data_IF_999964985693
#
_entry.id   IF_999964985693
#
_cell.length_a   1.000
_cell.length_b   1.000
_cell.length_c   1.000
_cell.angle_alpha   90.00
_cell.angle_beta   90.00
_cell.angle_gamma   90.00
#
_symmetry.space_group_name_H-M   'P 1'
#
loop_
_entity.id
_entity.type
_entity.pdbx_description
1 polymer ?
#
# COMPACT_ATOMS: atom_id res chain seq x y z
N UNK A 1 -14.34 -16.18 11.74
CA UNK A 1 -14.31 -15.63 10.33
C UNK A 1 -13.77 -17.12 9.43
N UNK A 2 -14.14 -17.44 8.78
CA UNK A 2 -12.63 -18.93 8.12
C UNK A 2 -12.71 -18.09 6.21
N UNK A 3 -11.74 -17.80 6.03
CA UNK A 3 -11.12 -17.31 4.84
C UNK A 3 -11.94 -18.42 3.60
N UNK A 4 -12.78 -18.50 2.74
CA UNK A 4 -12.87 -19.09 1.74
C UNK A 4 -12.40 -18.93 0.66
N UNK A 5 -12.04 -17.98 0.46
CA UNK A 5 -11.23 -17.43 -1.34
C UNK A 5 -9.88 -16.83 -1.08
N UNK A 6 -9.01 -16.92 -1.60
CA UNK A 6 -7.71 -15.91 -1.77
C UNK A 6 -7.36 -15.61 -3.38
N UNK A 7 -7.18 -14.35 -3.68
CA UNK A 7 -6.70 -13.73 -4.68
C UNK A 7 -5.87 -13.19 -4.78
N UNK A 8 -4.68 -13.28 -5.32
CA UNK A 8 -3.64 -12.37 -6.01
C UNK A 8 -4.11 -10.78 -6.97
N UNK A 9 -4.09 -9.98 -6.09
CA UNK A 9 -4.22 -8.84 -6.70
C UNK A 9 -2.55 -8.39 -7.55
N UNK A 10 -1.90 -8.12 -6.91
CA UNK A 10 -0.41 -7.10 -6.97
C UNK A 10 0.81 -8.18 -6.42
N UNK A 11 1.83 -8.39 -6.72
CA UNK A 11 3.00 -8.02 -6.56
C UNK A 11 4.32 -7.50 -7.33
N UNK A 12 4.40 -6.28 -6.27
CA UNK A 12 5.50 -5.81 -7.06
C UNK A 12 6.76 -4.88 -6.61
N UNK A 13 7.29 -4.41 -7.25
CA UNK A 13 8.15 -3.22 -6.06
C UNK A 13 8.23 -1.88 -6.57
N UNK A 14 7.88 -0.84 -5.27
CA UNK A 14 7.69 0.59 -5.43
C UNK A 14 8.92 1.07 -5.44
N UNK A 15 9.98 1.95 -5.97
CA UNK A 15 11.17 2.43 -6.19
C UNK A 15 11.29 3.61 -5.42
N UNK A 16 11.36 3.93 -4.32
CA UNK A 16 11.92 4.66 -3.51
C UNK A 16 13.22 5.73 -3.35
N UNK A 17 14.12 6.76 -3.18
CA UNK A 17 14.98 7.60 -3.47
C UNK A 17 16.07 6.34 -2.73
N UNK A 18 15.99 5.86 -1.06
CA UNK A 18 17.07 5.12 -0.38
C UNK A 18 16.68 3.33 -0.24
N UNK A 19 14.91 3.50 -0.69
CA UNK A 19 14.63 1.60 -0.56
C UNK A 19 13.57 1.95 -1.65
N UNK A 20 13.53 0.28 -1.81
CA UNK A 20 12.52 -0.51 -2.56
C UNK A 20 12.07 -0.61 -1.46
N UNK A 21 10.30 -0.72 -1.33
CA UNK A 21 9.19 -1.30 -0.89
C UNK A 21 8.77 -2.66 -2.19
N UNK A 22 8.97 -3.29 -1.11
CA UNK A 22 7.84 -4.39 -2.17
C UNK A 22 6.33 -4.49 -1.18
N UNK A 23 5.55 -5.01 -2.68
CA UNK A 23 4.20 -4.90 -2.43
C UNK A 23 3.39 -6.23 -2.68
N UNK A 24 3.06 -7.22 -2.06
CA UNK A 24 2.02 -8.11 -2.32
C UNK A 24 0.46 -7.55 -1.46
N UNK A 25 -0.45 -8.00 -2.37
CA UNK A 25 -1.67 -7.44 -2.00
C UNK A 25 -2.68 -8.85 -2.75
N UNK A 26 -3.35 -9.45 -1.55
CA UNK A 26 -4.27 -10.03 -1.92
C UNK A 26 -5.54 -9.52 -1.09
N UNK A 27 -6.62 -10.56 -1.99
CA UNK A 27 -8.04 -10.35 -1.71
C UNK A 27 -8.52 -11.51 -1.18
N UNK A 28 -8.71 -11.26 -0.13
CA UNK A 28 -9.67 -12.29 0.72
C UNK A 28 -11.43 -12.52 0.87
N UNK A 29 -11.43 -13.50 0.75
CA UNK A 29 -13.43 -13.43 0.74
C UNK A 29 -13.30 -14.62 2.08
N UNK A 30 -14.57 -13.78 2.93
CA UNK A 30 -14.73 -14.51 3.90
C UNK A 30 -16.38 -15.31 4.00
N UNK A 31 -16.41 -16.43 4.77
CA UNK A 31 -17.27 -16.98 5.21
C UNK A 31 -18.91 -16.03 4.71
N UNK A 32 -18.67 -14.90 5.54
CA UNK A 32 -20.01 -13.96 5.30
C UNK A 32 -19.96 -13.14 4.13
N UNK A 33 -18.93 -13.70 3.30
CA UNK A 33 -19.13 -13.06 1.64
C UNK A 33 -18.49 -11.59 2.08
N UNK A 34 -17.86 -10.61 2.94
CA UNK A 34 -16.97 -9.48 3.01
C UNK A 34 -15.58 -10.01 2.00
N UNK A 35 -15.03 -8.69 1.80
CA UNK A 35 -14.02 -8.81 1.23
C UNK A 35 -12.95 -7.68 1.30
N UNK A 36 -11.86 -8.23 2.01
CA UNK A 36 -10.58 -7.64 2.35
C UNK A 36 -9.25 -7.46 1.57
N UNK A 37 -8.46 -6.40 2.05
CA UNK A 37 -7.47 -6.65 0.78
C UNK A 37 -6.44 -6.39 2.36
N UNK A 38 -5.62 -7.61 1.84
CA UNK A 38 -4.02 -8.07 2.83
C UNK A 38 -3.22 -7.34 2.01
N UNK A 39 -2.77 -5.87 2.11
CA UNK A 39 -1.84 -5.72 1.76
C UNK A 39 -0.71 -5.47 2.66
N UNK A 40 0.65 -6.62 2.19
CA UNK A 40 1.88 -6.42 2.90
C UNK A 40 2.99 -5.42 2.42
N UNK A 41 3.88 -5.38 3.22
CA UNK A 41 4.64 -4.35 2.89
C UNK A 41 6.19 -4.98 3.36
N UNK A 42 7.28 -5.12 2.58
CA UNK A 42 8.69 -4.87 2.95
C UNK A 42 10.08 -4.12 2.74
N UNK A 43 9.84 -3.59 2.97
CA UNK A 43 11.33 -2.29 3.21
C UNK A 43 12.51 -2.86 2.68
N UNK A 44 13.43 -2.81 2.07
CA UNK A 44 14.43 -3.07 1.64
C UNK A 44 15.26 -1.35 1.41
N UNK A 45 16.50 -1.23 2.08
CA UNK A 45 17.16 -0.82 2.23
C UNK A 45 18.32 -0.38 0.43
N UNK A 46 18.36 0.53 -0.29
CA UNK A 46 19.59 0.33 -1.26
C UNK A 46 20.66 1.36 -0.80
N UNK A 47 19.95 2.46 0.14
CA UNK A 47 21.17 3.32 -0.05
C UNK A 47 21.23 4.00 1.45
N UNK A 48 22.57 4.57 1.49
CA UNK A 48 22.25 5.61 3.16
C UNK A 48 21.21 6.73 2.94
N UNK A 49 20.54 6.84 3.31
CA UNK A 49 19.79 7.90 3.39
C UNK A 49 18.58 7.31 4.43
N UNK A 50 17.43 8.58 4.74
CA UNK A 50 16.34 8.44 5.43
C UNK A 50 15.28 7.77 4.77
N UNK A 51 14.30 7.13 5.95
CA UNK A 51 13.51 6.18 5.59
C UNK A 51 12.29 7.23 4.97
N UNK A 52 11.40 6.85 4.18
CA UNK A 52 10.33 7.43 3.25
C UNK A 52 9.65 7.85 4.61
N UNK A 53 9.25 7.38 5.35
CA UNK A 53 8.41 7.90 7.21
C UNK A 53 9.12 8.08 7.44
N UNK A 54 10.27 8.59 7.77
CA UNK A 54 11.07 8.50 9.27
C UNK A 54 10.66 9.88 9.93
N UNK A 55 10.28 10.70 9.78
CA UNK A 55 9.66 11.64 10.56
C UNK A 55 8.23 11.23 11.25
N UNK A 56 7.22 10.53 10.54
CA UNK A 56 5.80 9.73 10.93
C UNK A 56 6.52 8.67 11.71
N UNK A 57 6.44 9.35 13.00
CA UNK A 57 6.54 7.79 14.42
C UNK A 57 5.52 6.95 14.46
N UNK A 58 4.22 7.73 13.97
CA UNK A 58 3.08 6.68 14.41
C UNK A 58 3.29 5.45 13.17
N UNK A 59 3.30 6.44 12.24
CA UNK A 59 3.78 5.08 10.75
C UNK A 59 4.83 4.04 10.89
N UNK A 60 5.65 4.64 11.46
CA UNK A 60 6.95 3.87 11.83
C UNK A 60 6.91 2.71 12.38
N UNK A 61 5.85 2.67 13.73
CA UNK A 61 5.77 1.93 14.91
C UNK A 61 4.53 1.06 14.29
N UNK A 62 3.77 1.58 13.88
CA UNK A 62 2.38 0.65 13.76
C UNK A 62 2.28 0.57 12.53
N UNK A 63 2.57 0.54 11.31
CA UNK A 63 1.97 0.30 9.63
C UNK A 63 3.07 0.41 8.80
N UNK A 64 4.26 -0.02 9.59
CA UNK A 64 5.44 -0.90 8.75
C UNK A 64 5.50 -1.90 7.58
N UNK A 65 4.35 -2.70 8.53
CA UNK A 65 4.14 -4.03 7.87
C UNK A 65 3.09 -4.63 6.82
N UNK A 66 2.49 -3.74 6.70
CA UNK A 66 1.49 -3.72 6.03
C UNK A 66 0.03 -3.56 6.50
N UNK A 67 -1.36 -3.83 5.93
CA UNK A 67 -2.10 -3.04 6.59
C UNK A 67 -3.63 -4.26 6.22
N UNK A 68 -5.01 -4.44 6.62
CA UNK A 68 -5.81 -5.45 5.95
C UNK A 68 -6.68 -4.23 6.34
N UNK A 69 -7.27 -3.60 5.45
CA UNK A 69 -8.67 -2.94 4.59
C UNK A 69 -9.94 -3.70 4.43
N UNK A 70 -11.18 -3.51 4.74
CA UNK A 70 -12.18 -3.76 4.04
C UNK A 70 -12.07 -3.14 1.95
N UNK A 71 -12.86 -3.95 1.86
CA UNK A 71 -12.74 -3.94 0.22
C UNK A 71 -14.63 -3.24 -0.04
N UNK A 72 -13.96 -1.51 -0.55
CA UNK A 72 -14.77 -0.58 -0.74
C UNK A 72 -14.41 0.09 -2.45
N UNK A 73 -15.42 0.63 -2.75
CA UNK A 73 -14.89 1.78 -3.89
C UNK A 73 -13.93 2.95 -3.49
N UNK A 74 -13.95 3.16 -2.47
CA UNK A 74 -12.76 3.94 -2.08
C UNK A 74 -11.22 3.02 -1.88
N UNK A 75 -11.84 2.10 -1.48
CA UNK A 75 -10.08 1.42 -1.20
C UNK A 75 -9.78 0.46 -2.11
N UNK A 76 -10.87 0.05 -3.08
CA UNK A 76 -10.39 -0.30 -4.40
C UNK A 76 -9.54 0.80 -5.24
N UNK A 77 -9.55 1.85 -5.09
CA UNK A 77 -9.02 2.57 -5.94
C UNK A 77 -7.82 3.56 -4.98
N UNK A 78 -7.60 3.27 -4.06
CA UNK A 78 -6.50 3.40 -3.26
C UNK A 78 -5.26 2.11 -3.33
N UNK A 79 -6.21 1.01 -3.35
CA UNK A 79 -4.90 -0.38 -4.21
C UNK A 79 -4.85 0.12 -5.63
N UNK A 80 -6.07 0.31 -6.44
CA UNK A 80 -5.27 0.23 -7.76
C UNK A 80 -4.08 1.67 -8.06
N UNK A 81 -4.20 2.40 -7.26
CA UNK A 81 -3.32 3.63 -7.56
C UNK A 81 -2.21 3.38 -7.02
N UNK A 82 -2.26 2.33 -5.87
CA UNK A 82 -0.73 1.72 -5.66
C UNK A 82 -0.07 1.20 -6.16
N UNK A 83 -0.85 0.30 -7.06
CA UNK A 83 -0.41 -0.90 -7.82
C UNK A 83 -0.11 -0.10 -9.00
N UNK A 84 -0.13 1.35 -9.20
CA UNK A 84 0.08 1.79 -11.27
C UNK A 84 1.65 1.80 -10.48
N UNK A 85 2.21 1.67 -11.85
CA UNK A 85 3.51 2.58 -12.23
C UNK A 85 3.41 3.82 -11.83
N UNK A 86 5.18 4.28 -11.92
CA UNK A 86 5.05 5.98 -11.64
C UNK A 86 4.85 6.80 -12.70
N UNK A 87 4.84 6.24 -14.07
CA UNK A 87 4.51 6.95 -15.07
C UNK A 87 3.06 7.33 -15.64
N UNK A 88 2.14 6.11 -14.90
CA UNK A 88 0.72 5.95 -14.63
C UNK A 88 0.09 7.26 -13.42
N UNK A 89 1.01 7.01 -12.53
CA UNK A 89 0.95 7.48 -10.79
C UNK A 89 0.91 9.29 -11.48
N UNK A 90 2.23 9.54 -12.09
CA UNK A 90 2.70 11.21 -12.63
C UNK A 90 1.24 11.59 -13.49
N UNK A 91 0.54 10.73 -14.19
CA UNK A 91 -0.65 11.50 -15.34
C UNK A 91 -2.26 11.91 -14.37
N UNK A 92 -2.09 11.02 -12.95
CA UNK A 92 -3.09 11.68 -11.81
C UNK A 92 -2.57 12.05 -11.31
N UNK A 93 -1.87 12.28 -10.35
CA UNK A 93 -0.92 13.03 -9.15
C UNK A 93 -1.17 14.60 -9.06
N UNK A 94 -1.31 15.08 -10.23
CA UNK A 94 -1.89 16.35 -10.27
C UNK A 94 0.08 17.29 -10.54
N UNK A 95 -0.16 17.90 -9.22
CA UNK A 95 1.26 18.56 -9.45
C UNK A 95 2.31 18.57 -8.40
N UNK A 96 1.89 17.09 -8.45
CA UNK A 96 3.24 16.66 -7.08
C UNK A 96 3.41 15.09 -8.01
N UNK A 97 5.19 14.61 -7.64
CA UNK A 97 5.85 14.12 -7.69
C UNK A 97 4.74 12.33 -7.47
N UNK A 98 5.07 11.09 -8.78
CA UNK A 98 4.51 10.09 -7.90
C UNK A 98 4.92 9.30 -7.17
N UNK A 99 6.07 9.55 -5.85
CA UNK A 99 6.78 8.82 -4.99
C UNK A 99 5.79 9.95 -4.10
N UNK A 100 5.62 11.10 -3.72
CA UNK A 100 4.75 11.53 -2.85
C UNK A 100 3.68 10.99 -2.66
N UNK A 101 2.96 10.92 -4.19
CA UNK A 101 1.67 10.87 -4.34
C UNK A 101 1.83 9.08 -3.93
N UNK A 102 2.01 8.41 -4.19
CA UNK A 102 2.57 7.05 -3.21
C UNK A 102 2.45 6.89 -2.23
N UNK A 103 3.31 7.41 -1.30
CA UNK A 103 3.43 7.56 0.12
C UNK A 103 1.95 8.99 1.11
N UNK A 104 1.41 9.05 0.19
CA UNK A 104 0.43 9.66 0.70
C UNK A 104 -1.04 8.69 0.64
N UNK A 105 -0.91 7.59 -0.67
CA UNK A 105 -1.85 6.53 -0.75
C UNK A 105 -1.52 5.51 0.50
N UNK A 106 -0.58 5.01 0.90
CA UNK A 106 -0.13 4.46 1.89
C UNK A 106 -0.82 4.92 3.31
N UNK A 107 -0.07 6.39 3.90
CA UNK A 107 -0.82 7.24 4.71
C UNK A 107 -2.36 6.60 5.02
N UNK A 108 -2.78 6.80 3.76
CA UNK A 108 -4.31 7.21 3.61
C UNK A 108 -5.05 5.62 3.76
N UNK A 109 -4.44 4.47 3.28
CA UNK A 109 -4.62 3.02 3.72
C UNK A 109 -4.68 2.77 4.97
N UNK A 110 -3.78 3.46 6.10
CA UNK A 110 -3.46 3.30 7.39
C UNK A 110 -4.73 4.38 7.89
N UNK A 111 -5.78 4.40 7.73
CA UNK A 111 -6.96 5.44 8.28
C UNK A 111 -8.37 4.67 7.72
N UNK A 112 -8.26 3.21 7.40
CA UNK A 112 -9.09 2.36 6.91
C UNK A 112 -8.82 0.97 7.91
N UNK A 113 -7.68 0.84 8.68
CA UNK A 113 -7.68 -0.07 9.72
C UNK A 113 -8.77 -0.02 10.58
N UNK A 114 -9.68 -1.41 10.88
CA UNK A 114 -10.60 -1.34 11.81
C UNK A 114 -11.19 -2.49 11.34
#
# INVERSE_FOLDING_TARGET
MTIIDTIEIYKGVCAFPNYDLNIAINLKTYDDKRKFYYIDYTWVKKKNGFHPFEHDIDFTNNHMDGEIIAKNELTDKLVEYLTMSDTELDKVSGSIDAVVYRQQIIKSITLFWD
#
